data_IF_628357931027
#
_entry.id   IF_628357931027
#
_cell.length_a   1.000
_cell.length_b   1.000
_cell.length_c   1.000
_cell.angle_alpha   90.00
_cell.angle_beta   90.00
_cell.angle_gamma   90.00
#
_symmetry.space_group_name_H-M   'P 1'
#
loop_
_entity.id
_entity.type
_entity.pdbx_description
1 polymer ?
#
# COMPACT_ATOMS: atom_id res chain seq x y z
N UNK A 1 13.58 -5.13 11.16
CA UNK A 1 12.30 -4.94 11.25
C UNK A 1 11.31 -4.87 10.28
N UNK A 2 9.99 -5.14 10.74
CA UNK A 2 8.84 -5.60 10.14
C UNK A 2 8.08 -4.59 9.13
N UNK A 3 8.41 -4.38 7.92
CA UNK A 3 7.86 -3.29 6.55
C UNK A 3 6.57 -3.98 6.43
N UNK A 4 5.72 -3.62 5.64
CA UNK A 4 4.60 -4.42 5.50
C UNK A 4 3.64 -2.59 4.40
N UNK A 5 2.95 -3.18 3.12
CA UNK A 5 2.17 -2.17 2.56
C UNK A 5 1.27 -2.92 2.57
N UNK A 6 -0.10 -2.30 2.64
CA UNK A 6 -1.17 -2.83 2.71
C UNK A 6 -1.96 -2.07 1.21
N UNK A 7 -2.46 -2.69 0.72
CA UNK A 7 -3.14 -2.01 -0.67
C UNK A 7 -5.03 -2.69 -0.72
N UNK A 8 -5.82 -1.28 0.38
CA UNK A 8 -6.97 -1.50 -0.04
C UNK A 8 -8.02 -1.54 -0.85
N UNK A 9 -8.80 -2.75 -1.43
CA UNK A 9 -9.15 -2.73 -2.40
C UNK A 9 -10.89 -3.01 -1.81
N UNK A 10 -11.78 -2.37 -3.27
CA UNK A 10 -13.29 -2.76 -2.66
C UNK A 10 -13.57 -3.40 -4.44
N UNK A 11 -14.76 -3.93 -3.79
CA UNK A 11 -15.51 -5.00 -5.32
C UNK A 11 -15.74 -3.93 -6.39
N UNK A 12 -15.05 -4.58 -7.50
CA UNK A 12 -15.04 -3.93 -8.96
C UNK A 12 -14.56 -2.72 -9.21
N UNK A 13 -13.23 -2.70 -8.53
CA UNK A 13 -12.48 -1.31 -8.59
C UNK A 13 -11.11 -1.99 -10.09
N UNK A 14 -11.43 -1.30 -11.17
CA UNK A 14 -10.60 -1.78 -11.82
C UNK A 14 -9.10 -0.66 -11.48
N UNK A 15 -8.92 0.28 -10.82
CA UNK A 15 -7.92 0.68 -10.09
C UNK A 15 -7.25 0.20 -9.32
N UNK A 16 -7.58 -0.59 -9.04
CA UNK A 16 -6.92 -1.82 -7.85
C UNK A 16 -6.43 -2.84 -8.48
N UNK A 17 -6.87 -2.89 -9.28
CA UNK A 17 -5.77 -3.93 -10.30
C UNK A 17 -5.05 -3.28 -10.76
N UNK A 18 -4.97 -2.17 -11.43
CA UNK A 18 -3.76 -1.34 -11.91
C UNK A 18 -2.85 -1.19 -11.12
N UNK A 19 -3.44 -0.59 -9.68
CA UNK A 19 -2.35 -0.37 -8.83
C UNK A 19 -1.97 -1.92 -8.23
N UNK A 20 -2.43 -2.68 -7.99
CA UNK A 20 -1.90 -3.98 -7.68
C UNK A 20 -1.04 -4.33 -8.35
N UNK A 21 -0.58 -4.46 -9.79
CA UNK A 21 0.21 -4.88 -10.82
C UNK A 21 1.60 -3.44 -10.42
N UNK A 22 1.33 -2.41 -10.17
CA UNK A 22 2.52 -1.60 -10.09
C UNK A 22 3.10 -2.16 -9.17
N UNK A 23 2.04 -1.84 -7.71
CA UNK A 23 3.00 -2.31 -6.56
C UNK A 23 3.76 -3.40 -6.59
N UNK A 24 3.63 -5.06 -7.10
CA UNK A 24 3.97 -6.00 -7.42
C UNK A 24 4.99 -5.60 -8.03
N UNK A 25 5.41 -5.00 -9.47
CA UNK A 25 6.60 -4.63 -10.25
C UNK A 25 7.54 -4.08 -9.07
N UNK A 26 6.99 -3.00 -8.67
CA UNK A 26 7.63 -2.19 -7.65
C UNK A 26 8.62 -3.29 -6.51
N UNK A 27 7.34 -3.77 -5.44
CA UNK A 27 8.12 -4.79 -4.53
C UNK A 27 9.38 -5.56 -5.23
N UNK A 28 9.50 -6.50 -6.43
CA UNK A 28 10.16 -6.81 -7.20
C UNK A 28 11.45 -6.43 -7.35
N UNK A 29 11.01 -4.75 -7.69
CA UNK A 29 12.18 -4.24 -7.78
C UNK A 29 13.04 -3.83 -6.56
N UNK A 30 12.30 -3.44 -5.57
CA UNK A 30 12.79 -3.53 -4.43
C UNK A 30 13.54 -4.80 -3.40
N UNK A 31 13.71 -5.96 -4.04
CA UNK A 31 14.36 -7.60 -3.78
C UNK A 31 13.08 -7.96 -2.49
N UNK A 32 11.82 -7.50 -2.24
CA UNK A 32 10.83 -7.90 -1.51
C UNK A 32 11.23 -7.53 0.14
N UNK A 33 12.05 -6.01 -0.03
CA UNK A 33 12.11 -5.69 0.89
C UNK A 33 10.82 -5.34 2.40
N UNK A 34 9.86 -5.76 1.82
CA UNK A 34 8.74 -4.97 2.51
C UNK A 34 7.98 -6.41 2.49
N UNK A 35 7.01 -6.55 3.07
CA UNK A 35 5.23 -7.75 2.56
C UNK A 35 4.34 -6.47 1.91
N UNK A 36 3.76 -7.37 0.92
CA UNK A 36 2.82 -6.94 0.43
C UNK A 36 1.45 -7.70 0.66
N UNK A 37 0.28 -6.75 1.38
CA UNK A 37 -1.12 -7.33 1.39
C UNK A 37 -1.71 -7.02 0.66
N UNK A 38 -2.50 -7.51 -0.39
CA UNK A 38 -3.67 -6.79 -0.98
C UNK A 38 -4.82 -7.49 -0.45
N UNK A 39 -6.10 -6.69 0.40
CA UNK A 39 -7.15 -6.89 1.04
C UNK A 39 -8.24 -6.29 0.84
N UNK A 40 -9.55 -6.47 0.61
CA UNK A 40 -10.49 -6.18 0.94
C UNK A 40 -10.61 -5.21 2.09
N UNK A 41 -10.89 -3.83 1.79
CA UNK A 41 -11.33 -3.06 2.89
C UNK A 41 -11.33 -3.41 3.89
N UNK A 42 -12.55 -4.48 4.36
CA UNK A 42 -13.37 -4.57 5.38
C UNK A 42 -12.55 -5.81 6.34
N UNK A 43 -11.18 -6.32 5.65
CA UNK A 43 -10.50 -7.06 6.25
C UNK A 43 -9.01 -6.77 6.62
N UNK A 44 -8.62 -5.09 6.30
CA UNK A 44 -7.90 -4.53 6.68
C UNK A 44 -7.45 -5.13 8.36
N UNK A 45 -6.86 -4.69 9.04
CA UNK A 45 -5.83 -4.74 10.52
C UNK A 45 -6.98 -3.70 11.27
N UNK A 46 -7.59 -3.62 12.47
CA UNK A 46 -8.65 -2.63 13.17
C UNK A 46 -7.61 -1.52 13.35
N UNK A 47 -6.16 -1.14 13.68
CA UNK A 47 -5.53 -0.08 13.42
C UNK A 47 -5.93 0.52 12.73
N UNK A 48 -5.76 0.09 11.21
CA UNK A 48 -5.22 0.75 10.08
C UNK A 48 -7.13 1.24 9.59
N UNK A 49 -8.11 1.03 9.93
CA UNK A 49 -9.06 1.03 9.97
C UNK A 49 -10.02 2.06 10.80
N UNK A 50 -8.75 2.94 12.08
CA UNK A 50 -8.99 3.33 12.78
C UNK A 50 -8.57 5.22 12.05
N UNK A 51 -7.20 4.65 11.80
CA UNK A 51 -6.80 5.99 11.41
C UNK A 51 -6.50 6.50 9.86
N UNK A 52 -7.10 5.64 9.28
CA UNK A 52 -6.86 5.54 7.89
C UNK A 52 -8.08 5.70 6.80
N UNK A 53 -8.52 6.72 6.39
CA UNK A 53 -9.68 7.27 5.82
C UNK A 53 -9.60 6.03 4.46
N UNK A 54 -10.83 5.30 4.59
CA UNK A 54 -10.80 4.21 3.49
C UNK A 54 -12.05 4.56 3.06
N UNK A 55 -11.89 5.41 1.45
CA UNK A 55 -12.51 5.91 0.32
C UNK A 55 -11.62 6.44 -0.97
N UNK A 56 -11.97 6.66 -2.28
CA UNK A 56 -11.41 6.83 -2.86
C UNK A 56 -10.14 5.52 -3.33
N UNK A 57 -10.98 4.32 -3.40
CA UNK A 57 -9.80 3.13 -3.66
C UNK A 57 -9.10 3.43 -5.17
N UNK A 58 -8.02 2.79 -5.73
CA UNK A 58 -6.98 1.90 -3.72
C UNK A 58 -6.67 2.97 -2.86
N UNK A 59 -6.46 2.04 -1.72
CA UNK A 59 -5.77 3.10 -0.68
C UNK A 59 -4.71 1.99 -0.15
N UNK A 60 -3.54 2.79 -0.35
CA UNK A 60 -2.26 1.98 0.01
C UNK A 60 -1.85 2.91 1.82
N UNK A 61 -1.34 1.72 2.31
CA UNK A 61 -0.86 2.06 3.44
C UNK A 61 0.38 1.21 3.86
N UNK A 62 1.15 2.65 3.95
CA UNK A 62 2.87 2.12 4.58
C UNK A 62 3.03 1.88 6.31
N UNK A 63 3.40 0.57 6.52
CA UNK A 63 3.50 -0.11 7.95
C UNK A 63 4.64 -0.21 8.28
N UNK A 64 4.88 0.19 9.92
CA UNK A 64 6.43 -0.49 9.81
C UNK A 64 6.06 -0.44 11.56
N UNK A 65 6.43 -2.09 12.00
CA UNK A 65 6.13 -2.42 13.28
C UNK A 65 4.76 -1.72 13.64
N UNK A 66 3.94 -1.90 13.11
CA UNK A 66 2.31 -1.66 13.40
C UNK A 66 2.57 -0.41 13.66
N UNK A 67 3.36 0.40 13.46
CA UNK A 67 2.34 2.48 12.75
C UNK A 67 2.96 2.84 11.48
N UNK A 68 1.59 3.39 10.99
CA UNK A 68 1.48 4.18 9.74
C UNK A 68 2.93 5.12 9.55
N UNK A 69 3.16 4.95 8.66
CA UNK A 69 4.11 5.75 8.41
C UNK A 69 3.60 6.73 6.90
N UNK A 70 2.80 6.24 6.23
CA UNK A 70 2.28 6.96 5.02
C UNK A 70 1.02 6.39 4.82
N UNK A 71 0.11 6.90 4.16
CA UNK A 71 -1.17 6.38 3.47
C UNK A 71 -1.50 7.23 1.94
N UNK A 72 -1.92 7.08 1.45
CA UNK A 72 -2.04 7.64 0.04
C UNK A 72 -3.61 6.37 -0.45
N UNK A 73 -4.66 7.79 -1.32
CA UNK A 73 -5.46 7.20 -1.97
C UNK A 73 -5.26 7.24 -3.76
N UNK A 74 -6.35 6.40 -4.13
CA UNK A 74 -6.08 6.36 -6.30
C UNK A 74 -4.70 5.76 -6.13
N UNK A 75 -4.42 5.57 -7.69
CA UNK A 75 -3.65 5.68 -8.09
C UNK A 75 -2.20 6.17 -8.19
N UNK A 76 -0.87 5.62 -8.46
CA UNK A 76 0.46 6.58 -8.68
C UNK A 76 1.33 5.77 -9.93
N UNK A 77 2.07 6.30 -10.40
CA UNK A 77 3.04 5.53 -10.99
C UNK A 77 4.42 4.73 -10.49
N UNK A 78 4.69 4.10 -10.96
CA UNK A 78 6.07 3.36 -10.09
C UNK A 78 7.32 3.93 -9.67
N UNK A 79 7.22 5.29 -11.00
CA UNK A 79 8.25 6.45 -10.45
C UNK A 79 7.54 7.05 -9.13
N UNK A 80 6.62 7.12 -9.11
CA UNK A 80 5.95 7.95 -7.81
C UNK A 80 6.07 7.06 -6.19
N UNK A 81 5.57 5.94 -6.62
CA UNK A 81 5.78 4.37 -5.35
C UNK A 81 7.14 4.39 -5.07
N UNK A 82 8.15 4.02 -5.85
CA UNK A 82 9.41 4.39 -5.50
C UNK A 82 10.05 5.40 -4.67
N UNK A 83 9.44 6.62 -5.54
CA UNK A 83 10.24 7.74 -4.44
C UNK A 83 9.59 8.06 -3.30
N UNK A 84 8.18 7.67 -2.59
CA UNK A 84 7.82 7.65 -1.61
C UNK A 84 8.31 6.08 -0.66
N UNK A 85 8.39 5.41 -1.51
CA UNK A 85 9.64 4.13 -0.25
C UNK A 85 11.13 4.22 -0.49
N UNK A 86 11.61 5.23 -0.65
CA UNK A 86 13.22 6.04 -0.48
C UNK A 86 12.68 7.02 0.19
N UNK A 87 11.76 8.10 0.58
CA UNK A 87 11.24 8.63 1.15
C UNK A 87 11.00 8.66 2.86
N UNK A 88 10.34 7.04 2.86
CA UNK A 88 10.11 6.63 4.03
C UNK A 88 11.14 5.16 4.45
N UNK A 89 12.02 5.40 3.75
CA UNK A 89 13.33 4.11 4.10
C UNK A 89 12.69 2.60 4.04
N UNK A 90 11.62 2.40 3.05
CA UNK A 90 11.22 1.16 2.94
C UNK A 90 11.99 0.05 2.11
N UNK A 91 13.11 0.44 1.27
CA UNK A 91 13.94 -0.29 0.21
C UNK A 91 14.91 -0.57 1.24
#
# INVERSE_FOLDING_TARGET
>A
MIKEVYLATTKGCEACKIMENILRKVHKQNLYTFSVHVLDFSELPEFIKIDVPLHDFPVMIFVQENVIKYHSSGTMSAKKLQNIINDINFN
#
